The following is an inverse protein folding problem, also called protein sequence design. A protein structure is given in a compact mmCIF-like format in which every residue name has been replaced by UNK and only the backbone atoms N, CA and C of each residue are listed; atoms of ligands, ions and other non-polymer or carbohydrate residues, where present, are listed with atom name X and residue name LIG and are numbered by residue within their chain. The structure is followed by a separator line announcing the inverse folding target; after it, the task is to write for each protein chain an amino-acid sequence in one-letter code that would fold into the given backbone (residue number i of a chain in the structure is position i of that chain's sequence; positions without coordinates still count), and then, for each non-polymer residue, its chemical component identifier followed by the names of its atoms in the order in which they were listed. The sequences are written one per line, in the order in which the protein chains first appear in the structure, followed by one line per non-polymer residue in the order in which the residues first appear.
data_IF_385632107828
#
_entry.id   IF_385632107828
#
_cell.length_a   1.000
_cell.length_b   1.000
_cell.length_c   1.000
_cell.angle_alpha   90.00
_cell.angle_beta   90.00
_cell.angle_gamma   90.00
#
_symmetry.space_group_name_H-M   'P 1'
#
loop_
_entity.id
_entity.type
_entity.pdbx_description
1 polymer ?
#
# COMPACT_ATOMS: atom_id res chain seq x y z
N UNK A 1 -11.37 2.05 1.95
CA UNK A 1 -11.15 1.46 0.77
C UNK A 1 -10.30 0.12 0.96
N UNK A 2 -11.80 -1.07 0.81
CA UNK A 2 -11.07 -2.55 1.12
C UNK A 2 -9.73 -2.76 0.57
N UNK A 3 -9.55 -3.65 0.98
CA UNK A 3 -7.95 -4.30 0.56
C UNK A 3 -8.54 -5.27 -0.64
N UNK A 4 -7.47 -4.95 -1.83
CA UNK A 4 -7.64 -5.94 -3.04
C UNK A 4 -7.46 -7.39 -2.55
N UNK A 5 -8.84 -8.19 -3.00
CA UNK A 5 -8.64 -9.78 -3.53
C UNK A 5 -7.87 -9.54 -5.08
N UNK A 6 -7.01 -10.38 -5.15
CA UNK A 6 -6.03 -11.39 -6.05
C UNK A 6 -6.59 -10.82 -7.64
N UNK A 7 -8.11 -11.38 -7.66
CA UNK A 7 -9.01 -11.11 -8.28
C UNK A 7 -9.02 -10.16 -8.93
N UNK A 8 -9.91 -8.80 -7.79
CA UNK A 8 -10.03 -7.61 -8.66
C UNK A 8 -8.57 -6.77 -8.64
N UNK A 9 -7.45 -7.06 -7.90
CA UNK A 9 -5.84 -6.24 -8.32
C UNK A 9 -5.99 -6.47 -9.59
N UNK A 10 -6.07 -8.06 -10.52
CA UNK A 10 -5.69 -8.55 -11.69
C UNK A 10 -7.03 -7.48 -12.72
N UNK A 11 -8.12 -7.45 -12.05
CA UNK A 11 -9.09 -6.85 -13.14
C UNK A 11 -8.51 -5.10 -13.11
N UNK A 12 -8.24 -4.63 -11.80
CA UNK A 12 -7.55 -3.02 -12.06
C UNK A 12 -6.51 -3.48 -13.38
N UNK A 13 -5.63 -3.85 -13.05
CA UNK A 13 -4.41 -4.07 -14.05
C UNK A 13 -4.90 -4.00 -15.69
N UNK A 14 -5.69 -4.87 -15.63
CA UNK A 14 -7.03 -4.98 -16.92
C UNK A 14 -7.36 -4.31 -17.60
N UNK A 15 -7.87 -3.26 -16.64
CA UNK A 15 -8.97 -1.94 -16.82
C UNK A 15 -7.87 -0.95 -17.25
N UNK A 16 -6.88 -0.92 -16.21
CA UNK A 16 -5.51 0.16 -16.55
C UNK A 16 -4.34 0.08 -17.69
N UNK A 17 -4.97 -1.26 -18.24
CA UNK A 17 -3.77 -1.45 -19.60
C UNK A 17 -5.15 -1.24 -20.86
N UNK A 18 -6.23 -1.73 -20.43
CA UNK A 18 -7.19 -1.57 -21.73
C UNK A 18 -7.60 -0.22 -21.87
N UNK A 19 -7.65 0.94 -20.67
CA UNK A 19 -8.12 2.65 -20.54
C UNK A 19 -6.76 3.10 -21.03
N UNK A 20 -5.76 2.59 -20.94
CA UNK A 20 -4.52 3.32 -21.53
C UNK A 20 -3.85 4.28 -20.16
N UNK A 21 -4.24 3.95 -19.05
CA UNK A 21 -3.80 4.77 -17.69
C UNK A 21 -2.89 3.98 -16.76
N UNK A 22 -2.35 4.48 -15.58
CA UNK A 22 -1.44 3.77 -14.76
C UNK A 22 -2.67 4.12 -13.18
N UNK A 23 -2.24 2.99 -12.29
CA UNK A 23 -2.50 3.38 -11.07
C UNK A 23 -1.11 3.65 -10.11
N UNK A 24 -0.95 4.91 -9.18
CA UNK A 24 0.18 4.75 -8.60
C UNK A 24 0.31 3.90 -7.93
N UNK A 25 1.93 3.74 -7.21
CA UNK A 25 2.34 2.70 -6.32
C UNK A 25 3.02 3.73 -5.45
N UNK A 26 2.25 3.99 -4.33
CA UNK A 26 3.51 5.21 -3.21
C UNK A 26 4.11 4.10 -1.91
N UNK A 27 4.58 4.40 -1.99
CA UNK A 27 5.50 4.16 -0.70
C UNK A 27 5.04 4.76 0.69
N UNK A 28 5.01 4.03 1.54
CA UNK A 28 4.92 4.21 2.85
C UNK A 28 5.89 3.38 3.81
N UNK A 29 5.85 4.45 5.10
CA UNK A 29 6.85 3.79 5.75
C UNK A 29 6.38 3.84 7.62
N UNK A 30 4.93 4.70 7.99
CA UNK A 30 4.40 4.92 8.44
C UNK A 30 2.70 4.54 9.31
N UNK A 31 1.67 4.49 10.25
CA UNK A 31 0.42 4.52 9.64
C UNK A 31 -0.17 5.90 9.00
N UNK A 32 0.88 7.15 9.54
CA UNK A 32 0.16 8.15 8.60
C UNK A 32 0.71 8.82 7.40
N UNK A 33 1.37 7.98 6.73
CA UNK A 33 1.70 8.11 5.49
C UNK A 33 1.04 6.86 5.02
N UNK A 34 0.66 6.04 5.16
CA UNK A 34 -0.72 4.73 5.05
C UNK A 34 -1.97 5.93 4.65
N UNK A 35 -2.16 6.54 5.84
CA UNK A 35 -3.72 7.13 5.89
C UNK A 35 -4.07 7.81 4.69
N UNK A 36 -2.59 8.76 4.46
CA UNK A 36 -2.36 10.18 3.40
C UNK A 36 -2.36 9.16 1.78
N UNK A 37 -2.01 8.02 1.66
CA UNK A 37 -2.04 7.34 0.70
C UNK A 37 -3.46 6.92 -0.17
N UNK A 38 -3.99 6.20 1.53
CA UNK A 38 -5.18 5.86 1.28
C UNK A 38 -6.09 6.78 1.23
N UNK A 39 -6.60 7.98 2.00
CA UNK A 39 -7.25 9.17 1.43
C UNK A 39 -6.92 9.73 0.09
N UNK A 40 -5.36 10.21 -0.36
CA UNK A 40 -5.09 10.43 -1.79
C UNK A 40 -5.82 9.49 -2.57
N UNK A 41 -6.02 8.17 -3.04
CA UNK A 41 -6.70 7.17 -3.37
C UNK A 41 -8.34 7.64 -3.06
N UNK A 42 -9.05 7.71 -2.13
CA UNK A 42 -10.55 8.13 -2.14
C UNK A 42 -10.66 9.71 -2.65
N UNK A 43 -9.52 10.50 -2.56
CA UNK A 43 -10.29 11.96 -3.01
C UNK A 43 -10.23 11.85 -4.77
N UNK A 44 -9.15 10.89 -5.57
CA UNK A 44 -8.94 10.97 -6.25
C UNK A 44 -10.12 9.89 -7.22
N UNK A 45 -10.95 9.49 -6.06
CA UNK A 45 -11.60 8.36 -7.28
C UNK A 45 -11.22 6.97 -8.01
N UNK A 46 -9.90 6.82 -7.32
CA UNK A 46 -8.81 5.97 -7.84
C UNK A 46 -8.77 5.11 -6.83
N UNK A 47 -8.73 3.56 -7.73
CA UNK A 47 -8.04 2.71 -7.22
C UNK A 47 -6.50 3.17 -6.42
N UNK A 48 -5.81 1.85 -6.05
CA UNK A 48 -4.29 2.12 -6.05
C UNK A 48 -3.41 1.18 -5.44
N UNK A 49 -1.99 1.72 -5.21
CA UNK A 49 -1.20 0.50 -4.60
C UNK A 49 -0.22 1.21 -3.54
N UNK A 50 -0.70 0.63 -2.45
CA UNK A 50 0.68 0.76 -1.44
C UNK A 50 1.60 0.01 -1.19
N UNK A 51 3.15 0.34 -1.42
CA UNK A 51 3.93 -0.41 -1.13
C UNK A 51 4.89 0.19 -0.02
N UNK A 52 6.15 -1.19 0.33
CA UNK A 52 6.86 -0.45 1.03
C UNK A 52 8.29 -1.42 0.69
N UNK A 53 9.50 -0.32 0.59
CA UNK A 53 10.59 -0.67 0.48
C UNK A 53 10.95 -1.24 1.65
N UNK A 54 12.14 -2.42 1.25
CA UNK A 54 12.92 -2.67 1.78
C UNK A 54 13.45 -2.26 3.25
N UNK A 55 14.13 -0.62 2.68
CA UNK A 55 14.47 0.46 3.81
C UNK A 55 12.96 1.02 4.61
N UNK A 56 11.84 1.09 4.27
CA UNK A 56 10.50 1.45 4.97
C UNK A 56 10.24 0.45 5.59
N UNK A 57 10.75 -1.09 5.31
CA UNK A 57 10.18 -2.24 6.03
C UNK A 57 10.76 -2.19 7.48
N UNK A 58 12.08 -2.34 7.00
CA UNK A 58 13.59 -2.19 7.94
C UNK A 58 13.39 -0.82 9.14
N UNK A 59 12.08 0.35 8.85
CA UNK A 59 12.28 1.42 9.49
C UNK A 59 11.41 1.06 10.65
N UNK A 60 10.21 0.41 9.96
CA UNK A 60 9.18 -0.50 10.79
C UNK A 60 9.59 -1.30 11.81
N UNK A 61 10.05 -2.09 11.45
CA UNK A 61 11.01 -3.06 12.08
C UNK A 61 10.89 -2.60 13.34
N UNK A 62 11.09 -1.86 13.60
CA UNK A 62 12.41 -0.96 15.21
C UNK A 62 13.41 -0.80 14.77
N UNK A 63 14.03 0.66 15.18
CA UNK A 63 15.31 1.17 15.23
C UNK A 63 16.40 0.11 15.69
N UNK A 64 16.15 -0.58 16.82
CA UNK A 64 16.42 -1.85 17.51
C UNK A 64 16.74 -2.65 16.88
N UNK A 65 15.45 -3.36 16.80
CA UNK A 65 15.80 -5.03 15.20
C UNK A 65 15.96 -5.00 13.93
N UNK A 66 15.51 -3.58 13.65
CA UNK A 66 15.21 -3.46 11.99
C UNK A 66 14.90 -4.87 11.20
N UNK A 67 14.02 -5.56 11.79
CA UNK A 67 13.21 -6.30 10.97
C UNK A 67 12.49 -6.10 10.29
N UNK A 68 13.00 -6.28 8.69
CA UNK A 68 12.17 -6.18 7.94
C UNK A 68 10.65 -6.75 7.30
N UNK A 69 10.94 -8.09 7.97
CA UNK A 69 9.45 -8.78 7.73
C UNK A 69 8.55 -8.41 8.63
N UNK A 70 8.97 -7.88 10.05
CA UNK A 70 8.09 -7.94 11.05
C UNK A 70 7.21 -6.25 10.71
N UNK A 71 7.88 -5.55 10.41
CA UNK A 71 8.12 -4.12 9.96
C UNK A 71 7.17 -4.12 8.68
N UNK A 72 7.35 -4.79 7.61
CA UNK A 72 6.37 -5.23 6.56
C UNK A 72 5.15 -5.40 6.78
N UNK A 73 5.13 -6.67 8.02
CA UNK A 73 3.62 -7.65 8.23
C UNK A 73 3.06 -6.95 9.18
N UNK A 74 3.59 -5.75 9.88
CA UNK A 74 2.76 -5.31 10.81
C UNK A 74 2.34 -3.99 10.52
N UNK A 75 2.65 -3.44 9.56
CA UNK A 75 2.01 -2.27 8.32
C UNK A 75 0.87 -2.72 7.77
N UNK A 76 1.12 -3.80 6.76
CA UNK A 76 -0.15 -4.72 5.92
C UNK A 76 -0.96 -5.24 6.74
N UNK A 77 -0.95 -5.85 8.16
CA UNK A 77 -2.07 -5.98 9.20
C UNK A 77 -2.54 -4.52 9.15
N UNK A 78 -1.75 -3.37 9.60
CA UNK A 78 -2.59 -2.64 10.34
C UNK A 78 -3.53 -1.68 9.19
N UNK A 79 -3.10 -1.96 7.90
CA UNK A 79 -3.91 -1.30 6.45
C UNK A 79 -4.60 -2.61 6.83
N UNK A 80 -5.27 -3.62 6.97
CA UNK A 80 -6.76 -4.46 6.81
C UNK A 80 -7.64 -3.92 7.67
N UNK A 81 -6.74 -3.61 8.97
CA UNK A 81 -7.98 -2.64 9.91
C UNK A 81 -8.35 -1.32 10.11
N UNK A 82 -7.89 -0.13 8.91
CA UNK A 82 -8.28 0.63 8.83
C UNK A 82 -8.97 1.32 7.58
#
# INVERSE_FOLDING_TARGET
MPIATPEAYAEMLDRAKAGKFAYPAINVTSSQTLHAALRGFAEAESDGIVQISTGGAEFLGGQYSKDMVTGAVALAEFAHIV
#
